data_IF_566478996842
#
_entry.id   IF_566478996842
#
_cell.length_a   1.000
_cell.length_b   1.000
_cell.length_c   1.000
_cell.angle_alpha   90.00
_cell.angle_beta   90.00
_cell.angle_gamma   90.00
#
_symmetry.space_group_name_H-M   'P 1'
#
loop_
_entity.id
_entity.type
_entity.pdbx_description
1 polymer ?
2 non-polymer ?
3 non-polymer ?
4 non-polymer ?
5 water ?
#
# COMPACT_ATOMS: atom_id res chain seq x y z
N UNK A 14 15.21 -21.40 8.64
CA UNK A 14 14.62 -21.23 7.28
C UNK A 14 15.72 -21.33 6.22
N UNK A 15 15.41 -22.00 5.10
CA UNK A 15 16.39 -22.35 4.08
C UNK A 15 16.40 -21.30 2.96
N UNK A 16 17.49 -21.21 2.21
CA UNK A 16 17.63 -20.19 1.14
C UNK A 16 16.62 -20.32 0.01
N UNK A 17 16.11 -19.18 -0.47
CA UNK A 17 15.25 -19.13 -1.65
C UNK A 17 15.75 -18.05 -2.62
N UNK A 18 15.40 -18.19 -3.89
CA UNK A 18 15.74 -17.21 -4.92
C UNK A 18 14.57 -16.25 -5.11
N UNK A 19 14.87 -14.96 -5.15
CA UNK A 19 13.84 -13.94 -5.40
C UNK A 19 14.23 -13.03 -6.55
N UNK A 20 13.25 -12.66 -7.37
CA UNK A 20 13.48 -11.74 -8.48
C UNK A 20 12.68 -10.47 -8.23
N UNK A 21 13.41 -9.41 -7.90
CA UNK A 21 12.81 -8.11 -7.59
C UNK A 21 13.05 -7.12 -8.71
N UNK A 22 12.23 -6.07 -8.71
CA UNK A 22 12.38 -4.97 -9.64
C UNK A 22 13.78 -4.38 -9.51
N UNK A 23 14.23 -4.24 -8.27
CA UNK A 23 15.59 -3.78 -7.98
C UNK A 23 16.45 -5.00 -7.77
N UNK A 24 17.24 -5.33 -8.79
CA UNK A 24 18.13 -6.50 -8.75
C UNK A 24 19.29 -6.35 -7.74
N UNK A 25 19.45 -5.14 -7.19
CA UNK A 25 20.51 -4.86 -6.20
C UNK A 25 19.96 -4.49 -4.84
N UNK A 26 18.70 -4.85 -4.59
CA UNK A 26 18.03 -4.53 -3.34
C UNK A 26 18.77 -5.15 -2.16
N UNK A 27 18.64 -4.53 -1.00
CA UNK A 27 19.36 -4.99 0.20
C UNK A 27 18.87 -6.33 0.63
N UNK A 28 19.65 -6.98 1.47
CA UNK A 28 19.32 -8.31 1.94
C UNK A 28 18.00 -8.33 2.69
N UNK A 29 17.76 -7.31 3.50
CA UNK A 29 16.53 -7.20 4.28
C UNK A 29 15.30 -7.00 3.38
N UNK A 30 15.49 -6.28 2.28
CA UNK A 30 14.42 -6.03 1.31
C UNK A 30 14.09 -7.33 0.57
N UNK A 31 15.13 -8.07 0.20
CA UNK A 31 14.95 -9.38 -0.44
C UNK A 31 14.24 -10.33 0.52
N UNK A 32 14.62 -10.29 1.79
CA UNK A 32 14.02 -11.16 2.81
C UNK A 32 12.55 -10.85 3.01
N UNK A 33 12.20 -9.57 2.97
CA UNK A 33 10.80 -9.15 3.14
C UNK A 33 9.96 -9.80 2.06
N UNK A 34 10.47 -9.78 0.83
CA UNK A 34 9.75 -10.37 -0.29
C UNK A 34 9.60 -11.88 -0.07
N UNK A 35 10.69 -12.52 0.31
CA UNK A 35 10.68 -13.97 0.58
C UNK A 35 9.72 -14.34 1.71
N UNK A 36 9.69 -13.50 2.74
CA UNK A 36 8.79 -13.71 3.86
C UNK A 36 7.35 -13.75 3.41
N UNK A 37 6.94 -12.73 2.66
CA UNK A 37 5.56 -12.65 2.19
C UNK A 37 5.21 -13.80 1.25
N UNK A 38 6.17 -14.26 0.45
CA UNK A 38 5.94 -15.39 -0.43
C UNK A 38 5.55 -16.66 0.34
N UNK A 39 6.19 -16.87 1.49
CA UNK A 39 5.87 -18.02 2.35
C UNK A 39 4.63 -17.76 3.20
N UNK A 40 4.66 -16.65 3.93
CA UNK A 40 3.58 -16.28 4.87
C UNK A 40 2.20 -16.20 4.21
N UNK A 41 2.14 -15.76 2.96
CA UNK A 41 0.85 -15.45 2.35
C UNK A 41 -0.09 -16.66 2.20
N UNK A 42 0.45 -17.87 2.21
CA UNK A 42 -0.39 -19.07 2.14
C UNK A 42 -0.75 -19.66 3.50
N UNK A 43 -0.39 -18.95 4.57
CA UNK A 43 -0.67 -19.37 5.94
C UNK A 43 -1.47 -18.37 6.73
N UNK A 44 -1.60 -17.15 6.22
CA UNK A 44 -2.31 -16.07 6.92
C UNK A 44 -2.59 -14.90 5.98
N UNK A 45 -3.36 -13.95 6.48
CA UNK A 45 -3.46 -12.62 5.87
C UNK A 45 -3.10 -11.62 6.97
N UNK A 46 -2.07 -10.84 6.74
CA UNK A 46 -1.65 -9.83 7.69
C UNK A 46 -2.61 -8.65 7.66
N UNK A 47 -2.84 -8.07 8.82
CA UNK A 47 -3.64 -6.86 8.94
C UNK A 47 -2.74 -5.64 8.83
N UNK A 48 -3.14 -4.74 7.94
CA UNK A 48 -2.47 -3.46 7.76
C UNK A 48 -3.42 -2.31 8.02
N UNK A 49 -2.88 -1.17 8.40
CA UNK A 49 -3.67 0.01 8.71
C UNK A 49 -2.90 1.28 8.35
N UNK A 50 -3.53 2.17 7.58
CA UNK A 50 -2.94 3.47 7.27
C UNK A 50 -2.87 4.36 8.50
N UNK A 51 -1.75 5.06 8.66
CA UNK A 51 -1.48 5.92 9.81
C UNK A 51 -1.58 5.16 11.14
N UNK A 52 -1.28 3.86 11.14
CA UNK A 52 -1.44 3.00 12.32
C UNK A 52 -1.04 3.65 13.66
N UNK A 53 0.16 4.18 13.78
CA UNK A 53 0.58 4.78 15.05
C UNK A 53 0.70 6.32 15.04
N UNK A 54 0.21 6.98 14.01
CA UNK A 54 0.27 8.44 13.93
C UNK A 54 -1.09 9.14 13.92
N UNK A 55 -2.17 8.39 13.68
CA UNK A 55 -3.52 8.94 13.75
C UNK A 55 -4.46 7.91 14.38
N UNK A 56 -5.40 8.40 15.18
CA UNK A 56 -6.36 7.53 15.82
C UNK A 56 -7.32 8.29 16.71
N UNK A 57 -8.50 7.70 16.92
CA UNK A 57 -9.53 8.27 17.78
C UNK A 57 -9.24 8.08 19.28
N UNK A 58 -8.47 7.04 19.60
CA UNK A 58 -8.22 6.65 21.00
C UNK A 58 -6.78 6.83 21.48
N UNK A 59 -5.90 7.31 20.60
CA UNK A 59 -4.49 7.49 20.99
C UNK A 59 -4.26 8.89 21.60
N UNK A 60 -3.33 8.94 22.54
CA UNK A 60 -2.96 10.18 23.23
C UNK A 60 -1.56 10.67 22.87
N UNK A 61 -0.79 9.83 22.15
CA UNK A 61 0.51 10.19 21.61
C UNK A 61 0.60 9.72 20.15
N UNK A 62 1.25 10.52 19.30
CA UNK A 62 1.45 10.19 17.88
C UNK A 62 2.91 9.89 17.60
N UNK A 63 3.65 9.48 18.65
CA UNK A 63 5.08 9.23 18.55
C UNK A 63 5.44 7.83 18.03
N UNK A 64 4.43 7.04 17.69
CA UNK A 64 4.65 5.70 17.19
C UNK A 64 4.52 4.59 18.21
N UNK A 65 4.12 4.92 19.44
CA UNK A 65 4.00 3.94 20.53
C UNK A 65 2.58 3.41 20.74
N UNK A 66 1.60 4.05 20.12
CA UNK A 66 0.19 3.71 20.32
C UNK A 66 -0.54 3.58 18.99
N UNK A 67 -1.62 2.82 19.01
CA UNK A 67 -2.54 2.75 17.87
C UNK A 67 -3.94 2.36 18.34
N UNK A 68 -4.95 2.76 17.57
CA UNK A 68 -6.31 2.32 17.79
C UNK A 68 -6.38 0.81 17.74
N UNK A 69 -5.58 0.21 16.86
CA UNK A 69 -5.55 -1.24 16.75
C UNK A 69 -5.13 -1.88 18.06
N UNK A 70 -4.05 -1.37 18.64
CA UNK A 70 -3.54 -1.89 19.89
C UNK A 70 -4.54 -1.71 21.03
N UNK A 71 -5.21 -0.56 21.05
CA UNK A 71 -6.20 -0.29 22.10
C UNK A 71 -7.46 -1.17 21.96
N UNK A 72 -7.71 -1.66 20.76
CA UNK A 72 -8.84 -2.55 20.49
C UNK A 72 -8.56 -4.02 20.78
N UNK A 73 -7.36 -4.52 20.43
CA UNK A 73 -7.10 -5.96 20.48
C UNK A 73 -5.80 -6.39 21.15
N UNK A 74 -4.99 -5.43 21.59
CA UNK A 74 -3.78 -5.72 22.34
C UNK A 74 -2.55 -5.99 21.51
N UNK A 75 -2.63 -5.73 20.20
CA UNK A 75 -1.48 -5.79 19.32
C UNK A 75 -1.61 -4.75 18.21
N UNK A 76 -0.47 -4.40 17.64
CA UNK A 76 -0.42 -3.49 16.50
C UNK A 76 -0.74 -4.25 15.23
N UNK A 77 -1.15 -3.51 14.21
CA UNK A 77 -1.17 -4.01 12.83
C UNK A 77 0.20 -4.58 12.50
N UNK A 78 0.22 -5.61 11.66
CA UNK A 78 1.49 -6.15 11.12
C UNK A 78 2.07 -5.25 10.04
N UNK A 79 1.21 -4.61 9.27
CA UNK A 79 1.63 -3.76 8.17
C UNK A 79 1.21 -2.31 8.47
N UNK A 80 2.19 -1.41 8.39
CA UNK A 80 2.02 -0.01 8.74
C UNK A 80 2.03 0.82 7.47
N UNK A 81 0.92 1.48 7.17
CA UNK A 81 0.83 2.28 5.97
C UNK A 81 1.01 3.76 6.26
N UNK A 82 1.82 4.43 5.44
CA UNK A 82 1.93 5.88 5.45
C UNK A 82 1.93 6.37 4.00
N UNK A 83 2.12 7.66 3.78
CA UNK A 83 2.14 8.20 2.43
C UNK A 83 3.08 9.38 2.32
N UNK A 84 3.23 9.91 1.11
CA UNK A 84 4.25 10.91 0.87
C UNK A 84 3.88 12.30 1.39
N UNK A 85 2.69 12.47 1.96
CA UNK A 85 2.41 13.68 2.73
C UNK A 85 3.26 13.77 4.00
N UNK A 86 3.96 12.67 4.34
CA UNK A 86 4.94 12.66 5.43
C UNK A 86 6.40 12.71 4.96
N UNK A 87 6.63 12.88 3.67
CA UNK A 87 7.98 12.78 3.10
C UNK A 87 8.33 13.97 2.21
N UNK A 88 7.46 14.27 1.25
CA UNK A 88 7.69 15.34 0.30
C UNK A 88 7.15 16.66 0.84
N UNK A 89 7.95 17.72 0.74
CA UNK A 89 7.53 19.05 1.16
C UNK A 89 6.17 19.38 0.57
N UNK A 90 5.29 20.02 1.34
CA UNK A 90 5.54 20.55 2.70
C UNK A 90 5.33 19.58 3.88
N UNK A 91 5.25 18.28 3.62
CA UNK A 91 5.13 17.29 4.68
C UNK A 91 4.00 17.60 5.65
N UNK A 92 2.81 17.77 5.12
CA UNK A 92 1.64 18.21 5.90
C UNK A 92 1.25 17.23 7.02
N UNK A 93 1.55 15.95 6.84
CA UNK A 93 1.27 14.94 7.86
C UNK A 93 2.39 14.77 8.88
N UNK A 94 3.47 15.52 8.70
CA UNK A 94 4.63 15.44 9.58
C UNK A 94 5.50 14.25 9.24
N UNK A 95 6.73 14.28 9.71
CA UNK A 95 7.66 13.18 9.47
C UNK A 95 7.23 11.89 10.12
N UNK A 96 7.71 10.79 9.55
CA UNK A 96 7.40 9.45 10.05
C UNK A 96 8.64 8.59 10.25
N UNK A 97 9.83 9.17 10.13
CA UNK A 97 11.05 8.41 10.31
C UNK A 97 11.08 7.67 11.67
N UNK A 98 10.78 8.40 12.74
CA UNK A 98 10.82 7.83 14.08
C UNK A 98 9.78 6.71 14.21
N UNK A 99 8.58 6.96 13.69
CA UNK A 99 7.48 6.02 13.81
C UNK A 99 7.74 4.77 12.96
N UNK A 100 8.33 4.96 11.78
CA UNK A 100 8.75 3.84 10.94
C UNK A 100 9.80 2.99 11.67
N UNK A 101 10.78 3.64 12.27
CA UNK A 101 11.82 2.92 13.01
C UNK A 101 11.26 2.12 14.19
N UNK A 102 10.28 2.68 14.91
CA UNK A 102 9.63 1.98 16.03
C UNK A 102 8.89 0.74 15.52
N UNK A 103 8.20 0.89 14.39
CA UNK A 103 7.46 -0.20 13.78
C UNK A 103 8.41 -1.31 13.32
N UNK A 104 9.51 -0.94 12.69
CA UNK A 104 10.50 -1.88 12.22
C UNK A 104 11.16 -2.62 13.38
N UNK A 105 11.39 -1.91 14.49
CA UNK A 105 11.99 -2.50 15.68
C UNK A 105 11.09 -3.58 16.28
N UNK A 106 9.79 -3.42 16.08
CA UNK A 106 8.76 -4.40 16.43
C UNK A 106 8.63 -5.57 15.46
N UNK A 107 9.41 -5.55 14.38
CA UNK A 107 9.31 -6.56 13.34
C UNK A 107 8.15 -6.30 12.37
N UNK A 108 7.62 -5.08 12.37
CA UNK A 108 6.54 -4.70 11.46
C UNK A 108 7.02 -4.51 10.04
N UNK A 109 6.05 -4.46 9.12
CA UNK A 109 6.28 -4.25 7.69
C UNK A 109 5.76 -2.86 7.32
N UNK A 110 6.53 -2.12 6.53
CA UNK A 110 6.23 -0.72 6.24
C UNK A 110 5.83 -0.58 4.77
N UNK A 111 4.73 0.13 4.51
CA UNK A 111 4.35 0.49 3.16
C UNK A 111 3.97 1.97 3.07
N UNK A 112 4.43 2.61 2.01
CA UNK A 112 4.21 4.03 1.76
C UNK A 112 3.62 4.19 0.37
N UNK A 113 2.52 4.93 0.27
CA UNK A 113 1.88 5.21 -1.02
C UNK A 113 2.18 6.64 -1.45
N UNK A 114 2.35 6.83 -2.76
CA UNK A 114 2.56 8.16 -3.30
C UNK A 114 1.26 8.94 -3.35
N UNK A 115 1.32 10.19 -2.92
CA UNK A 115 0.20 11.12 -2.92
C UNK A 115 0.76 12.46 -3.40
N UNK A 116 1.43 12.41 -4.55
CA UNK A 116 2.16 13.55 -5.08
C UNK A 116 1.21 14.67 -5.49
N UNK A 117 1.62 15.89 -5.21
CA UNK A 117 0.99 17.07 -5.77
C UNK A 117 1.03 17.02 -7.30
N UNK A 118 0.21 17.87 -7.92
CA UNK A 118 0.12 17.95 -9.37
C UNK A 118 1.32 18.76 -9.89
N UNK A 119 2.23 18.14 -10.65
CA UNK A 119 3.46 18.85 -11.06
C UNK A 119 3.20 20.04 -12.00
N UNK A 120 2.06 20.02 -12.67
CA UNK A 120 1.69 21.07 -13.61
C UNK A 120 1.07 22.28 -12.91
N UNK A 121 0.51 22.08 -11.72
CA UNK A 121 -0.26 23.15 -11.05
C UNK A 121 0.11 23.40 -9.61
N UNK A 122 1.16 22.76 -9.08
CA UNK A 122 1.39 22.82 -7.63
C UNK A 122 1.80 24.20 -7.07
N UNK A 123 2.26 25.11 -7.94
CA UNK A 123 2.50 26.49 -7.49
C UNK A 123 1.22 27.32 -7.33
N UNK A 124 0.08 26.77 -7.76
CA UNK A 124 -1.19 27.49 -7.76
C UNK A 124 -2.05 27.19 -6.52
N UNK A 125 -1.49 26.45 -5.57
CA UNK A 125 -2.19 26.08 -4.34
C UNK A 125 -2.81 27.28 -3.62
N UNK A 126 -4.03 27.08 -3.14
CA UNK A 126 -4.72 28.06 -2.32
C UNK A 126 -6.12 27.56 -2.00
N UNK A 127 -6.87 27.30 -3.06
CA UNK A 127 -8.22 26.79 -2.99
C UNK A 127 -8.15 25.29 -3.25
N UNK A 128 -8.41 24.50 -2.23
CA UNK A 128 -8.35 23.05 -2.38
C UNK A 128 -9.37 22.66 -3.46
N UNK A 129 -9.08 21.70 -4.35
CA UNK A 129 -7.89 20.84 -4.36
C UNK A 129 -6.77 21.27 -5.32
N UNK A 130 -6.74 22.52 -5.75
CA UNK A 130 -5.76 22.97 -6.74
C UNK A 130 -4.34 22.62 -6.32
N UNK A 131 -3.61 22.03 -7.25
CA UNK A 131 -2.20 21.70 -7.06
C UNK A 131 -1.92 20.39 -6.34
N UNK A 132 -2.94 19.70 -5.85
CA UNK A 132 -2.74 18.46 -5.09
C UNK A 132 -2.99 17.23 -5.97
N UNK A 133 -2.89 16.04 -5.38
CA UNK A 133 -3.22 14.81 -6.08
C UNK A 133 -4.61 14.87 -6.70
N UNK A 134 -5.52 15.53 -5.99
CA UNK A 134 -6.93 15.62 -6.34
C UNK A 134 -7.25 16.68 -7.38
N UNK A 135 -6.24 17.45 -7.79
CA UNK A 135 -6.38 18.36 -8.91
C UNK A 135 -6.32 17.52 -10.18
N UNK A 136 -7.46 17.38 -10.85
CA UNK A 136 -7.62 16.46 -11.98
C UNK A 136 -6.99 16.93 -13.28
N UNK A 137 -6.40 18.12 -13.28
CA UNK A 137 -5.70 18.65 -14.44
C UNK A 137 -4.67 17.64 -14.93
N UNK A 138 -4.82 17.15 -16.18
CA UNK A 138 -3.90 16.13 -16.68
C UNK A 138 -2.45 16.61 -16.59
N UNK A 139 -1.60 15.81 -15.93
CA UNK A 139 -0.22 16.20 -15.73
C UNK A 139 0.79 15.08 -16.03
N UNK A 140 0.33 14.00 -16.65
CA UNK A 140 1.23 12.89 -16.99
C UNK A 140 2.10 13.25 -18.18
N UNK A 141 1.47 13.63 -19.29
CA UNK A 141 2.22 13.97 -20.51
C UNK A 141 3.26 15.05 -20.24
N UNK A 142 2.89 16.10 -19.50
CA UNK A 142 3.81 17.21 -19.27
C UNK A 142 4.83 16.95 -18.15
N UNK A 143 4.79 15.79 -17.48
CA UNK A 143 5.73 15.48 -16.40
C UNK A 143 6.78 14.43 -16.77
N UNK A 144 6.59 13.74 -17.88
CA UNK A 144 7.59 12.80 -18.40
C UNK A 144 8.76 13.60 -18.98
N UNK A 145 9.93 12.98 -19.14
CA UNK A 145 11.07 13.70 -19.73
C UNK A 145 10.68 14.33 -21.06
N UNK A 146 11.08 15.57 -21.27
CA UNK A 146 10.63 16.37 -22.41
C UNK A 146 9.52 17.34 -22.04
N UNK A 147 8.71 16.94 -21.07
CA UNK A 147 7.62 17.77 -20.58
C UNK A 147 8.09 18.91 -19.69
N UNK A 148 7.36 20.01 -19.74
CA UNK A 148 7.74 21.24 -19.06
C UNK A 148 7.81 21.07 -17.56
N UNK A 149 7.08 20.10 -17.01
CA UNK A 149 6.98 19.94 -15.57
C UNK A 149 7.73 18.71 -15.05
N UNK A 150 8.52 18.08 -15.91
CA UNK A 150 9.39 16.99 -15.47
C UNK A 150 10.30 17.36 -14.27
N UNK A 151 10.90 18.55 -14.23
CA UNK A 151 11.71 18.94 -13.06
C UNK A 151 10.92 18.97 -11.74
N UNK A 152 9.62 19.28 -11.83
CA UNK A 152 8.77 19.32 -10.64
C UNK A 152 8.54 17.90 -10.10
N UNK A 153 8.15 16.98 -10.98
CA UNK A 153 8.03 15.58 -10.59
C UNK A 153 9.36 15.05 -10.04
N UNK A 154 10.46 15.40 -10.68
CA UNK A 154 11.78 14.94 -10.22
C UNK A 154 12.10 15.42 -8.81
N UNK A 155 11.66 16.64 -8.46
CA UNK A 155 11.81 17.16 -7.12
C UNK A 155 11.11 16.30 -6.08
N UNK A 156 9.90 15.83 -6.39
CA UNK A 156 9.19 14.91 -5.49
C UNK A 156 9.98 13.63 -5.36
N UNK A 157 10.41 13.08 -6.48
CA UNK A 157 11.12 11.80 -6.47
C UNK A 157 12.48 11.91 -5.75
N UNK A 158 13.14 13.06 -5.88
CA UNK A 158 14.38 13.33 -5.17
C UNK A 158 14.18 13.23 -3.67
N UNK A 159 13.09 13.78 -3.17
CA UNK A 159 12.80 13.79 -1.75
C UNK A 159 12.42 12.40 -1.25
N UNK A 160 11.66 11.65 -2.05
CA UNK A 160 11.37 10.27 -1.71
C UNK A 160 12.67 9.47 -1.60
N UNK A 161 13.56 9.64 -2.58
CA UNK A 161 14.84 8.93 -2.60
C UNK A 161 15.75 9.27 -1.42
N UNK A 162 15.88 10.56 -1.10
CA UNK A 162 16.74 10.96 0.01
C UNK A 162 16.18 10.39 1.32
N UNK A 163 14.85 10.41 1.45
CA UNK A 163 14.18 9.81 2.60
C UNK A 163 14.50 8.31 2.71
N UNK A 164 14.34 7.59 1.61
CA UNK A 164 14.57 6.14 1.61
C UNK A 164 16.03 5.83 1.89
N UNK A 165 16.91 6.62 1.29
CA UNK A 165 18.36 6.39 1.37
C UNK A 165 18.94 6.65 2.77
N UNK A 166 18.20 7.36 3.60
CA UNK A 166 18.63 7.64 4.97
C UNK A 166 17.76 6.95 6.03
N UNK A 167 16.83 6.12 5.58
CA UNK A 167 15.89 5.46 6.47
C UNK A 167 16.56 4.21 7.04
N UNK A 168 17.20 4.39 8.20
CA UNK A 168 18.08 3.37 8.75
C UNK A 168 17.72 2.97 10.18
N UNK A 169 17.98 1.71 10.48
CA UNK A 169 17.70 1.16 11.80
C UNK A 169 18.88 1.47 12.72
N UNK A 170 18.87 0.88 13.92
CA UNK A 170 19.89 1.16 14.93
C UNK A 170 21.29 0.70 14.54
N UNK A 171 21.39 -0.26 13.63
CA UNK A 171 22.67 -0.75 13.15
C UNK A 171 23.17 -0.02 11.90
N UNK A 172 22.43 0.99 11.45
CA UNK A 172 22.76 1.71 10.24
C UNK A 172 22.33 1.01 8.95
N UNK A 173 21.49 -0.01 9.05
CA UNK A 173 21.01 -0.74 7.86
C UNK A 173 19.67 -0.17 7.38
N UNK A 174 19.46 -0.17 6.07
CA UNK A 174 18.26 0.42 5.49
C UNK A 174 17.02 -0.37 5.88
N UNK A 175 15.91 0.34 6.07
CA UNK A 175 14.64 -0.29 6.42
C UNK A 175 13.85 -0.50 5.12
N UNK A 176 13.47 -1.74 4.82
CA UNK A 176 12.64 -2.00 3.63
C UNK A 176 11.27 -1.31 3.69
N UNK A 177 10.81 -0.85 2.53
CA UNK A 177 9.52 -0.20 2.39
C UNK A 177 8.85 -0.71 1.11
N UNK A 178 7.57 -1.05 1.20
CA UNK A 178 6.76 -1.34 0.02
C UNK A 178 6.20 -0.01 -0.47
N UNK A 179 6.77 0.50 -1.55
CA UNK A 179 6.40 1.80 -2.09
C UNK A 179 5.40 1.63 -3.21
N UNK A 180 4.22 2.23 -3.04
CA UNK A 180 3.08 2.00 -3.89
C UNK A 180 2.82 3.26 -4.71
N UNK A 181 3.04 3.16 -6.02
CA UNK A 181 3.04 4.31 -6.91
C UNK A 181 1.72 4.51 -7.68
N UNK A 182 1.21 5.74 -7.66
CA UNK A 182 0.12 6.20 -8.53
C UNK A 182 -1.11 5.29 -8.47
N UNK A 183 -1.59 5.08 -7.25
CA UNK A 183 -2.74 4.20 -7.00
C UNK A 183 -4.06 4.75 -7.56
N UNK A 184 -5.04 3.86 -7.67
CA UNK A 184 -6.40 4.21 -8.08
C UNK A 184 -6.39 4.86 -9.48
N UNK A 185 -5.46 4.40 -10.30
CA UNK A 185 -5.19 5.01 -11.60
C UNK A 185 -6.20 4.64 -12.69
N UNK A 186 -7.06 3.68 -12.41
CA UNK A 186 -8.13 3.34 -13.35
C UNK A 186 -9.37 4.21 -13.19
N UNK A 187 -9.33 5.17 -12.26
CA UNK A 187 -10.35 6.21 -12.16
C UNK A 187 -9.72 7.56 -12.48
N UNK A 188 -10.51 8.63 -12.43
CA UNK A 188 -10.07 9.93 -12.95
C UNK A 188 -10.01 11.02 -11.89
N UNK A 189 -10.02 10.65 -10.61
CA UNK A 189 -9.99 11.65 -9.55
C UNK A 189 -8.58 12.16 -9.21
N UNK A 190 -7.54 11.47 -9.68
CA UNK A 190 -6.15 11.93 -9.54
C UNK A 190 -5.55 12.34 -10.88
N UNK A 191 -4.53 13.18 -10.85
CA UNK A 191 -3.96 13.75 -12.08
C UNK A 191 -3.25 12.72 -12.96
N UNK A 192 -2.99 11.54 -12.40
CA UNK A 192 -2.38 10.42 -13.12
C UNK A 192 -3.41 9.38 -13.57
N UNK A 193 -4.68 9.75 -13.54
CA UNK A 193 -5.78 8.84 -13.79
C UNK A 193 -6.07 8.55 -15.25
N UNK A 194 -7.19 7.86 -15.48
CA UNK A 194 -7.50 7.30 -16.79
C UNK A 194 -8.10 8.30 -17.81
N UNK A 195 -8.56 9.45 -17.34
CA UNK A 195 -8.93 10.55 -18.25
C UNK A 195 -7.75 11.47 -18.52
N UNK A 196 -6.68 11.27 -17.75
CA UNK A 196 -5.51 12.15 -17.75
C UNK A 196 -4.33 11.56 -18.51
N UNK A 197 -4.48 10.33 -19.00
CA UNK A 197 -3.37 9.66 -19.68
C UNK A 197 -3.88 8.47 -20.47
N UNK A 198 -3.21 8.15 -21.57
CA UNK A 198 -3.46 6.89 -22.25
C UNK A 198 -2.83 5.82 -21.37
N UNK A 199 -3.21 4.56 -21.56
CA UNK A 199 -2.55 3.47 -20.84
C UNK A 199 -1.03 3.50 -20.97
N UNK A 200 -0.50 3.73 -22.18
CA UNK A 200 0.95 3.77 -22.38
C UNK A 200 1.60 4.93 -21.60
N UNK A 201 0.93 6.08 -21.57
CA UNK A 201 1.46 7.23 -20.85
C UNK A 201 1.51 6.95 -19.35
N UNK A 202 0.47 6.32 -18.81
CA UNK A 202 0.50 5.92 -17.41
C UNK A 202 1.64 4.93 -17.12
N UNK A 203 1.80 3.94 -17.98
CA UNK A 203 2.88 2.96 -17.81
C UNK A 203 4.22 3.67 -17.81
N UNK A 204 4.39 4.64 -18.73
CA UNK A 204 5.62 5.43 -18.76
C UNK A 204 5.84 6.22 -17.46
N UNK A 205 4.78 6.82 -16.91
CA UNK A 205 4.91 7.55 -15.67
C UNK A 205 5.41 6.65 -14.54
N UNK A 206 4.82 5.45 -14.44
CA UNK A 206 5.19 4.49 -13.40
C UNK A 206 6.64 4.02 -13.58
N UNK A 207 6.95 3.56 -14.79
CA UNK A 207 8.28 3.06 -15.10
C UNK A 207 9.35 4.13 -14.93
N UNK A 208 9.08 5.32 -15.44
CA UNK A 208 10.01 6.43 -15.30
C UNK A 208 10.33 6.71 -13.83
N UNK A 209 9.30 6.68 -13.00
CA UNK A 209 9.44 6.99 -11.58
C UNK A 209 10.25 5.92 -10.84
N UNK A 210 9.98 4.65 -11.13
CA UNK A 210 10.73 3.53 -10.55
C UNK A 210 12.20 3.63 -10.99
N UNK A 211 12.43 3.83 -12.28
CA UNK A 211 13.77 3.95 -12.82
C UNK A 211 14.54 5.12 -12.22
N UNK A 212 13.84 6.23 -12.01
CA UNK A 212 14.47 7.42 -11.45
C UNK A 212 14.93 7.11 -10.03
N UNK A 213 14.03 6.52 -9.23
CA UNK A 213 14.35 6.18 -7.84
C UNK A 213 15.50 5.16 -7.75
N UNK A 214 15.39 4.09 -8.53
CA UNK A 214 16.32 2.97 -8.44
C UNK A 214 17.66 3.32 -9.09
N UNK A 215 17.62 3.83 -10.32
CA UNK A 215 18.84 4.00 -11.12
C UNK A 215 19.46 5.37 -10.98
N UNK A 216 18.64 6.42 -11.03
CA UNK A 216 19.19 7.78 -10.92
C UNK A 216 19.59 8.09 -9.47
N UNK A 217 18.75 7.70 -8.51
CA UNK A 217 18.95 8.08 -7.12
C UNK A 217 19.45 6.95 -6.20
N UNK A 218 19.54 5.74 -6.74
CA UNK A 218 20.16 4.63 -6.05
C UNK A 218 19.42 4.06 -4.87
N UNK A 219 18.09 4.16 -4.88
CA UNK A 219 17.27 3.54 -3.84
C UNK A 219 17.39 2.02 -3.92
N UNK A 220 17.70 1.41 -2.78
CA UNK A 220 17.95 -0.03 -2.69
C UNK A 220 17.04 -0.75 -1.70
N UNK A 221 16.13 0.00 -1.06
CA UNK A 221 15.30 -0.57 -0.01
C UNK A 221 13.81 -0.52 -0.31
N UNK A 222 13.45 -0.51 -1.59
CA UNK A 222 12.04 -0.50 -2.01
C UNK A 222 11.64 -1.79 -2.71
N UNK A 223 10.45 -2.26 -2.37
CA UNK A 223 9.66 -3.11 -3.22
C UNK A 223 8.61 -2.20 -3.85
N UNK A 224 8.24 -2.44 -5.10
CA UNK A 224 7.31 -1.56 -5.82
C UNK A 224 5.93 -2.21 -5.98
N UNK A 225 4.89 -1.47 -5.62
CA UNK A 225 3.51 -1.97 -5.69
C UNK A 225 2.68 -1.18 -6.70
N UNK A 226 1.81 -1.91 -7.39
CA UNK A 226 0.84 -1.36 -8.32
C UNK A 226 -0.53 -1.66 -7.75
N UNK A 227 -1.43 -0.68 -7.77
CA UNK A 227 -2.75 -0.85 -7.17
C UNK A 227 -3.83 0.00 -7.85
N UNK A 228 -4.46 -0.53 -8.90
CA UNK A 228 -5.62 0.14 -9.52
C UNK A 228 -6.83 -0.04 -8.64
N UNK A 229 -7.97 0.52 -9.04
CA UNK A 229 -9.21 0.23 -8.34
C UNK A 229 -9.67 -1.19 -8.63
N UNK A 230 -10.56 -1.68 -7.79
CA UNK A 230 -11.30 -2.89 -8.09
C UNK A 230 -11.98 -2.77 -9.45
N UNK A 231 -11.94 -3.86 -10.20
CA UNK A 231 -12.71 -3.99 -11.42
C UNK A 231 -14.05 -4.68 -11.13
N UNK A 232 -15.10 -4.22 -11.82
CA UNK A 232 -16.40 -4.88 -11.75
C UNK A 232 -16.52 -5.96 -12.82
N UNK A 233 -15.78 -5.78 -13.91
CA UNK A 233 -15.54 -6.83 -14.89
C UNK A 233 -14.15 -7.42 -14.58
N UNK A 234 -14.15 -8.45 -13.75
CA UNK A 234 -12.93 -8.98 -13.16
C UNK A 234 -12.20 -9.90 -14.12
N UNK A 235 -11.34 -9.32 -14.96
CA UNK A 235 -10.52 -10.08 -15.91
C UNK A 235 -9.07 -9.65 -15.87
N UNK A 236 -8.19 -10.59 -16.20
CA UNK A 236 -6.76 -10.30 -16.34
C UNK A 236 -6.52 -9.22 -17.39
N UNK A 237 -7.24 -9.27 -18.51
CA UNK A 237 -7.08 -8.27 -19.57
C UNK A 237 -7.32 -6.86 -19.04
N UNK A 238 -8.35 -6.70 -18.23
CA UNK A 238 -8.68 -5.39 -17.67
C UNK A 238 -7.58 -4.92 -16.71
N UNK A 239 -7.12 -5.79 -15.83
CA UNK A 239 -6.01 -5.45 -14.93
C UNK A 239 -4.74 -5.08 -15.71
N UNK A 240 -4.52 -5.76 -16.83
CA UNK A 240 -3.30 -5.55 -17.63
C UNK A 240 -3.30 -4.24 -18.42
N UNK A 241 -4.45 -3.62 -18.64
CA UNK A 241 -4.48 -2.46 -19.54
C UNK A 241 -3.50 -1.37 -19.13
N UNK A 242 -3.47 -1.04 -17.84
CA UNK A 242 -2.55 -0.01 -17.32
C UNK A 242 -1.44 -0.59 -16.45
N UNK A 243 -1.30 -1.91 -16.44
CA UNK A 243 -0.24 -2.57 -15.67
C UNK A 243 1.13 -2.18 -16.20
N UNK A 244 2.00 -1.63 -15.34
CA UNK A 244 3.36 -1.26 -15.76
C UNK A 244 4.28 -2.38 -16.24
N UNK A 245 4.01 -3.64 -15.90
CA UNK A 245 4.78 -4.76 -16.41
C UNK A 245 5.53 -5.49 -15.34
N UNK A 246 5.83 -6.77 -15.57
CA UNK A 246 6.53 -7.61 -14.59
C UNK A 246 7.93 -7.09 -14.24
N UNK A 247 8.57 -6.35 -15.15
CA UNK A 247 9.90 -5.80 -14.89
C UNK A 247 9.87 -4.63 -13.89
N UNK A 248 8.67 -4.15 -13.59
CA UNK A 248 8.49 -2.87 -12.89
C UNK A 248 7.67 -2.97 -11.62
N UNK A 249 7.11 -4.15 -11.33
CA UNK A 249 6.23 -4.32 -10.19
C UNK A 249 6.60 -5.59 -9.40
N UNK A 250 6.69 -5.45 -8.07
CA UNK A 250 6.90 -6.56 -7.15
C UNK A 250 5.61 -7.06 -6.51
N UNK A 251 4.68 -6.14 -6.31
CA UNK A 251 3.49 -6.37 -5.51
C UNK A 251 2.26 -5.97 -6.32
N UNK A 252 1.35 -6.92 -6.53
CA UNK A 252 0.11 -6.70 -7.27
C UNK A 252 -1.02 -6.49 -6.29
N UNK A 253 -1.54 -5.28 -6.26
CA UNK A 253 -2.61 -4.94 -5.36
C UNK A 253 -3.80 -4.34 -6.06
N UNK A 254 -4.73 -3.87 -5.26
CA UNK A 254 -5.84 -3.03 -5.71
C UNK A 254 -6.45 -2.33 -4.50
N UNK A 255 -7.24 -1.29 -4.78
CA UNK A 255 -7.90 -0.46 -3.79
C UNK A 255 -9.39 -0.59 -3.98
N UNK A 256 -10.14 -0.73 -2.90
CA UNK A 256 -11.59 -0.83 -3.02
C UNK A 256 -12.31 -0.26 -1.82
N UNK A 257 -13.34 0.56 -2.08
CA UNK A 257 -14.15 1.16 -1.05
C UNK A 257 -15.61 0.85 -1.36
N UNK A 258 -16.33 0.35 -0.35
CA UNK A 258 -17.66 -0.18 -0.58
C UNK A 258 -18.72 0.50 0.27
N UNK A 259 -19.96 0.08 0.04
CA UNK A 259 -21.11 0.61 0.81
C UNK A 259 -21.21 -0.02 2.19
N UNK A 260 -21.76 0.75 3.12
CA UNK A 260 -21.94 0.30 4.49
C UNK A 260 -23.13 -0.67 4.57
N UNK A 261 -24.09 -0.51 3.65
CA UNK A 261 -25.29 -1.34 3.62
C UNK A 261 -25.44 -2.09 2.30
N UNK A 262 -26.14 -3.22 2.35
CA UNK A 262 -26.42 -4.02 1.16
C UNK A 262 -25.13 -4.32 0.38
N UNK A 263 -24.10 -4.79 1.09
CA UNK A 263 -22.76 -4.92 0.53
C UNK A 263 -22.30 -6.34 0.16
N UNK A 264 -23.23 -7.28 0.09
CA UNK A 264 -22.90 -8.64 -0.34
C UNK A 264 -22.24 -8.68 -1.71
N UNK A 265 -22.79 -7.95 -2.67
CA UNK A 265 -22.22 -7.87 -4.02
C UNK A 265 -20.81 -7.30 -3.99
N UNK A 266 -20.61 -6.26 -3.20
CA UNK A 266 -19.30 -5.61 -3.11
C UNK A 266 -18.27 -6.54 -2.48
N UNK A 267 -18.67 -7.27 -1.45
CA UNK A 267 -17.76 -8.23 -0.81
C UNK A 267 -17.37 -9.35 -1.77
N UNK A 268 -18.32 -9.83 -2.56
CA UNK A 268 -18.01 -10.82 -3.60
C UNK A 268 -17.00 -10.25 -4.59
N UNK A 269 -17.14 -8.96 -4.89
CA UNK A 269 -16.22 -8.28 -5.79
C UNK A 269 -14.82 -8.12 -5.16
N UNK A 270 -14.76 -7.88 -3.86
CA UNK A 270 -13.48 -7.83 -3.15
C UNK A 270 -12.76 -9.17 -3.34
N UNK A 271 -13.50 -10.24 -3.09
CA UNK A 271 -12.95 -11.58 -3.15
C UNK A 271 -12.48 -11.90 -4.56
N UNK A 272 -13.28 -11.51 -5.55
CA UNK A 272 -12.98 -11.76 -6.97
C UNK A 272 -11.71 -11.07 -7.43
N UNK A 273 -11.55 -9.81 -7.05
CA UNK A 273 -10.35 -9.05 -7.37
C UNK A 273 -9.11 -9.61 -6.65
N UNK A 274 -9.27 -9.98 -5.38
CA UNK A 274 -8.20 -10.59 -4.62
C UNK A 274 -7.78 -11.92 -5.25
N UNK A 275 -8.75 -12.69 -5.73
CA UNK A 275 -8.50 -13.97 -6.38
C UNK A 275 -7.73 -13.75 -7.68
N UNK A 276 -8.09 -12.70 -8.41
CA UNK A 276 -7.44 -12.40 -9.68
C UNK A 276 -5.98 -12.05 -9.45
N UNK A 277 -5.70 -11.12 -8.53
CA UNK A 277 -4.31 -10.73 -8.31
C UNK A 277 -3.52 -11.88 -7.72
N UNK A 278 -4.17 -12.74 -6.95
CA UNK A 278 -3.50 -13.90 -6.36
C UNK A 278 -3.07 -14.87 -7.47
N UNK A 279 -3.95 -15.15 -8.41
CA UNK A 279 -3.61 -16.02 -9.53
C UNK A 279 -2.54 -15.40 -10.43
N UNK A 280 -2.67 -14.12 -10.74
CA UNK A 280 -1.67 -13.43 -11.54
C UNK A 280 -0.33 -13.41 -10.83
N UNK A 281 -0.36 -13.19 -9.52
CA UNK A 281 0.87 -13.08 -8.72
C UNK A 281 1.63 -14.40 -8.74
N UNK A 282 0.91 -15.52 -8.60
CA UNK A 282 1.56 -16.83 -8.68
C UNK A 282 2.21 -17.04 -10.04
N UNK A 283 1.51 -16.66 -11.10
CA UNK A 283 2.04 -16.84 -12.46
C UNK A 283 3.28 -15.99 -12.73
N UNK A 284 3.33 -14.82 -12.10
CA UNK A 284 4.33 -13.79 -12.42
C UNK A 284 5.42 -13.61 -11.38
N UNK A 285 5.41 -14.41 -10.31
CA UNK A 285 6.38 -14.28 -9.24
C UNK A 285 6.24 -13.02 -8.39
N UNK A 286 5.01 -12.58 -8.18
CA UNK A 286 4.69 -11.37 -7.41
C UNK A 286 4.01 -11.70 -6.08
N UNK A 287 3.90 -10.68 -5.23
CA UNK A 287 3.11 -10.77 -4.02
C UNK A 287 1.76 -10.11 -4.25
N UNK A 288 0.67 -10.84 -4.08
CA UNK A 288 -0.68 -10.27 -4.18
C UNK A 288 -1.16 -9.70 -2.85
N UNK A 289 -1.80 -8.54 -2.89
CA UNK A 289 -2.34 -7.91 -1.68
C UNK A 289 -3.63 -7.17 -1.98
N UNK A 290 -4.38 -6.84 -0.93
CA UNK A 290 -5.38 -5.79 -0.99
C UNK A 290 -4.71 -4.58 -0.36
N UNK A 291 -4.38 -3.60 -1.22
CA UNK A 291 -3.55 -2.44 -0.85
C UNK A 291 -4.31 -1.43 0.00
N UNK A 292 -5.58 -1.30 -0.28
CA UNK A 292 -6.48 -0.39 0.46
C UNK A 292 -7.86 -0.94 0.41
N UNK A 293 -8.52 -0.99 1.56
CA UNK A 293 -9.91 -1.41 1.62
C UNK A 293 -10.61 -0.67 2.76
N UNK A 294 -11.82 -0.23 2.50
CA UNK A 294 -12.58 0.51 3.49
C UNK A 294 -14.01 0.73 3.04
N UNK A 295 -14.72 1.54 3.83
CA UNK A 295 -16.09 1.94 3.49
C UNK A 295 -16.00 3.33 2.91
N UNK A 296 -16.72 3.57 1.81
CA UNK A 296 -16.70 4.84 1.11
C UNK A 296 -16.98 6.02 2.05
N UNK A 297 -16.30 7.13 1.81
CA UNK A 297 -16.23 8.26 2.75
C UNK A 297 -17.57 8.87 3.18
N UNK A 298 -18.53 9.03 2.26
CA UNK A 298 -19.87 9.52 2.62
C UNK A 298 -20.56 8.74 3.73
N UNK A 299 -20.49 7.40 3.67
CA UNK A 299 -21.17 6.56 4.65
C UNK A 299 -20.59 6.73 6.06
N UNK A 300 -19.27 6.95 6.13
CA UNK A 300 -18.60 7.10 7.44
C UNK A 300 -18.88 8.48 8.04
N UNK A 301 -19.00 9.48 7.18
CA UNK A 301 -19.26 10.85 7.63
C UNK A 301 -20.75 11.06 7.96
N UNK A 302 -21.59 10.12 7.51
CA UNK A 302 -23.00 10.10 7.89
C UNK A 302 -23.22 9.31 9.19
N UNK A 303 -22.14 8.80 9.77
CA UNK A 303 -22.19 8.07 11.02
C UNK A 303 -22.74 6.65 10.92
N UNK A 304 -22.77 6.12 9.69
CA UNK A 304 -23.24 4.76 9.45
C UNK A 304 -22.13 3.73 9.67
N UNK A 305 -22.53 2.50 9.93
CA UNK A 305 -21.58 1.44 10.26
C UNK A 305 -22.14 0.06 9.89
N UNK A 306 -21.22 -0.87 9.65
CA UNK A 306 -21.54 -2.27 9.43
C UNK A 306 -20.80 -3.05 10.51
N UNK A 307 -21.53 -3.57 11.50
CA UNK A 307 -20.90 -4.28 12.61
C UNK A 307 -20.58 -5.75 12.32
N UNK A 308 -20.70 -6.15 11.04
CA UNK A 308 -20.25 -7.45 10.57
C UNK A 308 -19.17 -7.33 9.49
N UNK A 309 -18.66 -6.11 9.27
CA UNK A 309 -17.78 -5.83 8.13
C UNK A 309 -16.52 -6.68 8.12
N UNK A 310 -15.79 -6.69 9.23
CA UNK A 310 -14.54 -7.44 9.34
C UNK A 310 -14.78 -8.95 9.29
N UNK A 311 -15.85 -9.42 9.93
CA UNK A 311 -16.15 -10.85 9.87
C UNK A 311 -16.49 -11.30 8.46
N UNK A 312 -17.26 -10.51 7.71
CA UNK A 312 -17.54 -10.78 6.30
C UNK A 312 -16.26 -10.78 5.48
N UNK A 313 -15.35 -9.86 5.79
CA UNK A 313 -14.13 -9.68 5.02
C UNK A 313 -13.26 -10.92 5.15
N UNK A 314 -12.92 -11.30 6.38
CA UNK A 314 -12.03 -12.44 6.59
C UNK A 314 -12.68 -13.77 6.16
N UNK A 315 -13.98 -13.92 6.40
CA UNK A 315 -14.66 -15.17 6.02
C UNK A 315 -14.69 -15.35 4.50
N UNK A 316 -14.98 -14.27 3.77
CA UNK A 316 -15.03 -14.32 2.32
C UNK A 316 -13.66 -14.58 1.70
N UNK A 317 -12.64 -13.93 2.23
CA UNK A 317 -11.30 -14.06 1.68
C UNK A 317 -10.72 -15.45 1.92
N UNK A 318 -10.81 -15.93 3.15
CA UNK A 318 -10.13 -17.18 3.48
C UNK A 318 -10.86 -18.41 2.93
N UNK A 319 -12.15 -18.30 2.64
CA UNK A 319 -12.89 -19.42 2.04
C UNK A 319 -12.53 -19.61 0.56
N UNK A 320 -12.08 -18.55 -0.09
CA UNK A 320 -11.72 -18.60 -1.50
C UNK A 320 -10.28 -19.07 -1.64
N UNK A 321 -10.03 -20.11 -2.45
CA UNK A 321 -8.68 -20.71 -2.53
C UNK A 321 -7.62 -19.81 -3.15
N UNK A 322 -8.03 -18.82 -3.93
CA UNK A 322 -7.09 -17.85 -4.48
C UNK A 322 -6.96 -16.59 -3.63
N UNK A 323 -8.10 -15.99 -3.28
CA UNK A 323 -8.12 -14.75 -2.50
C UNK A 323 -7.41 -14.90 -1.15
N UNK A 324 -7.49 -16.09 -0.57
CA UNK A 324 -6.85 -16.36 0.72
C UNK A 324 -5.33 -16.18 0.67
N UNK A 325 -4.74 -16.27 -0.53
CA UNK A 325 -3.31 -16.22 -0.74
C UNK A 325 -2.73 -14.80 -0.81
N UNK A 326 -3.56 -13.79 -0.58
CA UNK A 326 -3.02 -12.44 -0.43
C UNK A 326 -2.17 -12.37 0.83
N UNK A 327 -1.11 -11.56 0.79
CA UNK A 327 -0.19 -11.44 1.91
C UNK A 327 -0.79 -10.59 3.00
N UNK A 328 -1.44 -9.50 2.61
CA UNK A 328 -2.09 -8.60 3.56
C UNK A 328 -3.25 -7.84 2.93
N UNK A 329 -4.09 -7.29 3.79
CA UNK A 329 -5.06 -6.27 3.42
C UNK A 329 -4.83 -5.08 4.35
N UNK A 330 -4.97 -3.88 3.81
CA UNK A 330 -4.72 -2.68 4.59
C UNK A 330 -5.97 -1.84 4.60
N UNK A 331 -6.46 -1.56 5.80
CA UNK A 331 -7.62 -0.72 5.96
C UNK A 331 -7.20 0.73 6.10
N UNK A 332 -7.97 1.59 5.44
CA UNK A 332 -7.79 3.03 5.51
C UNK A 332 -9.08 3.58 6.12
N UNK A 333 -8.95 4.13 7.32
CA UNK A 333 -10.03 4.88 8.01
C UNK A 333 -11.40 4.74 7.38
N UNK A 360 -19.13 3.23 19.59
CA UNK A 360 -19.17 2.47 20.83
C UNK A 360 -20.60 2.00 21.10
N UNK A 361 -20.73 0.75 21.59
CA UNK A 361 -22.02 0.07 21.80
C UNK A 361 -22.73 -0.39 20.50
N UNK A 362 -22.14 -0.08 19.35
CA UNK A 362 -22.73 -0.43 18.06
C UNK A 362 -22.27 -1.80 17.49
N UNK A 363 -21.44 -2.51 18.26
CA UNK A 363 -20.99 -3.84 17.89
C UNK A 363 -19.77 -3.90 16.95
N UNK A 364 -19.17 -2.75 16.65
CA UNK A 364 -18.05 -2.71 15.69
C UNK A 364 -16.74 -3.15 16.35
N UNK A 365 -16.58 -2.86 17.64
CA UNK A 365 -15.39 -3.32 18.37
C UNK A 365 -15.36 -4.85 18.43
N UNK A 366 -16.50 -5.46 18.71
CA UNK A 366 -16.61 -6.91 18.82
C UNK A 366 -16.33 -7.58 17.48
N UNK A 367 -16.77 -6.94 16.41
CA UNK A 367 -16.52 -7.40 15.05
C UNK A 367 -15.01 -7.46 14.78
N UNK A 368 -14.31 -6.37 15.10
CA UNK A 368 -12.86 -6.31 14.89
C UNK A 368 -12.10 -7.26 15.81
N UNK A 369 -12.60 -7.44 17.04
CA UNK A 369 -11.98 -8.38 17.95
C UNK A 369 -12.12 -9.82 17.43
N UNK A 370 -13.23 -10.12 16.76
CA UNK A 370 -13.43 -11.44 16.16
C UNK A 370 -12.44 -11.64 15.01
N UNK A 371 -12.24 -10.58 14.22
CA UNK A 371 -11.31 -10.60 13.10
C UNK A 371 -9.89 -10.86 13.60
N UNK A 372 -9.50 -10.21 14.70
CA UNK A 372 -8.22 -10.45 15.33
C UNK A 372 -8.10 -11.89 15.82
N UNK A 373 -9.16 -12.41 16.43
CA UNK A 373 -9.12 -13.76 17.01
C UNK A 373 -9.12 -14.84 15.94
N UNK A 374 -9.52 -14.50 14.73
CA UNK A 374 -9.51 -15.45 13.62
C UNK A 374 -8.10 -16.02 13.43
N UNK A 375 -8.02 -17.35 13.30
CA UNK A 375 -6.75 -18.07 13.12
C UNK A 375 -5.94 -17.60 11.90
N UNK A 376 -6.63 -17.10 10.87
CA UNK A 376 -5.98 -16.76 9.62
C UNK A 376 -5.48 -15.31 9.54
N UNK A 377 -5.86 -14.46 10.49
CA UNK A 377 -5.32 -13.08 10.50
C UNK A 377 -4.05 -13.04 11.32
N UNK A 378 -3.12 -12.18 10.87
CA UNK A 378 -1.82 -12.01 11.52
C UNK A 378 -1.58 -10.54 11.82
N UNK A 379 -1.33 -10.25 13.09
CA UNK A 379 -1.01 -8.92 13.56
C UNK A 379 0.47 -8.92 13.89
N UNK A 380 1.02 -7.85 14.47
CA UNK A 380 2.47 -7.68 14.51
C UNK A 380 3.23 -8.80 15.26
N UNK A 381 2.69 -9.29 16.38
CA UNK A 381 3.36 -10.35 17.12
C UNK A 381 3.22 -11.72 16.45
N UNK A 382 2.30 -11.82 15.49
CA UNK A 382 2.07 -13.08 14.79
C UNK A 382 3.03 -13.33 13.64
N UNK A 383 3.84 -12.35 13.30
CA UNK A 383 4.84 -12.53 12.25
C UNK A 383 6.23 -12.50 12.85
N UNK A 384 7.10 -13.34 12.31
CA UNK A 384 8.46 -13.52 12.83
C UNK A 384 9.42 -13.83 11.69
N UNK A 385 10.70 -13.51 11.90
CA UNK A 385 11.76 -13.82 10.94
C UNK A 385 11.47 -13.25 9.55
N UNK A 386 11.09 -11.98 9.52
CA UNK A 386 10.71 -11.30 8.28
C UNK A 386 11.93 -10.87 7.47
N UNK A 387 12.96 -10.38 8.16
CA UNK A 387 14.03 -9.62 7.50
C UNK A 387 15.41 -10.27 7.43
N UNK A 388 15.59 -11.44 8.03
CA UNK A 388 16.91 -12.11 8.01
C UNK A 388 16.87 -13.49 7.35
N UNK A 389 15.92 -13.67 6.46
CA UNK A 389 15.81 -14.90 5.68
C UNK A 389 16.85 -14.85 4.57
N UNK A 390 17.64 -15.92 4.41
CA UNK A 390 18.65 -15.95 3.37
C UNK A 390 18.02 -16.05 1.99
N UNK A 391 18.54 -15.29 1.03
CA UNK A 391 18.06 -15.33 -0.34
C UNK A 391 19.21 -15.36 -1.33
N UNK A 392 18.89 -15.70 -2.58
CA UNK A 392 19.83 -15.73 -3.70
C UNK A 392 19.37 -14.82 -4.84
#
# INVERSE_FOLDING_TARGET
NHAANKSSASRADVKPVTVKLVDSQATMETRSLFAFMQEQRRHSIMFGHQHETTQGLTITRTDGTQSDTFNAVGDFAAVYGWDTLSIVAPKAEGDIVAQVKKAYARGGIITVSSHFDNPKTDTQKGVWPVGTSWDQTPAVVDSLPGGAYNPVLNGYLDQVAEWANNLKDEQGRLIPVIFRLYHENTGSWFWWGDKQSTPEQYKQLFRYSVEYLRDVKGVRNFLYAYSPNNFWDVTEANYLERYPGDEWVDVLGFDTYGPVADNADWFRNVVANAALVARMAEARGKIPVISEIGIRAPDIEAGLYDNQWYRKLISGLKADPDAREIAFLLVWRNAPQGVPGPNGTQVPHYWVPANRPENINNGTLEDFQAFYADEFTAFNRDIEQVYQRPTLIVK
#
